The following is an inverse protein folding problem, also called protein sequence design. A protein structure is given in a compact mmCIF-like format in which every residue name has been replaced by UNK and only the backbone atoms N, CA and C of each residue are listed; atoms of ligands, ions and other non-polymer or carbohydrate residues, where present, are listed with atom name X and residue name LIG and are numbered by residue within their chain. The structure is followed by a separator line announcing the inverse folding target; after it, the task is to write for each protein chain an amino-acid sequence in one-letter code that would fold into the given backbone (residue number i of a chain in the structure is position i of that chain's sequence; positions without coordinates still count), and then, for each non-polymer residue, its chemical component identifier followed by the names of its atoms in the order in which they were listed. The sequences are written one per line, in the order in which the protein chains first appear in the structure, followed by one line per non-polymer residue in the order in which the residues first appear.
data_IF_849978087408
#
_entry.id   IF_849978087408
#
_cell.length_a   1.000
_cell.length_b   1.000
_cell.length_c   1.000
_cell.angle_alpha   90.00
_cell.angle_beta   90.00
_cell.angle_gamma   90.00
#
_symmetry.space_group_name_H-M   'P 1'
#
loop_
_entity.id
_entity.type
_entity.pdbx_description
1 polymer ?
#
# COMPACT_ATOMS: atom_id res chain seq x y z
N UNK A 1 4.59 -9.23 1.01
CA UNK A 1 4.50 -9.99 0.18
C UNK A 1 5.82 -9.51 -1.17
N UNK A 2 6.46 -10.89 -0.97
CA UNK A 2 7.47 -10.61 -2.49
C UNK A 2 6.79 -11.00 -3.10
N UNK A 3 6.65 -9.59 -4.40
CA UNK A 3 6.34 -9.90 -5.89
C UNK A 3 7.27 -10.70 -6.35
N UNK A 4 5.99 -11.62 -7.50
CA UNK A 4 6.69 -12.34 -8.72
C UNK A 4 7.24 -11.47 -9.80
N UNK A 5 8.85 -11.91 -10.08
CA UNK A 5 9.77 -11.37 -10.36
C UNK A 5 9.86 -12.01 -11.77
N UNK A 6 9.94 -13.18 -12.26
CA UNK A 6 10.36 -13.81 -13.03
C UNK A 6 10.10 -13.62 -14.33
N UNK A 7 9.11 -12.62 -14.06
CA UNK A 7 8.71 -12.07 -16.30
C UNK A 7 9.64 -10.39 -15.85
N UNK A 8 10.67 -10.21 -15.55
CA UNK A 8 10.96 -8.97 -15.64
C UNK A 8 11.59 -7.91 -16.82
N UNK A 9 12.00 -9.28 -17.43
CA UNK A 9 12.01 -8.75 -18.98
C UNK A 9 11.33 -9.10 -20.31
N UNK A 10 9.58 -9.41 -19.69
CA UNK A 10 9.08 -9.65 -20.52
C UNK A 10 7.86 -8.09 -20.51
N UNK A 11 8.23 -7.51 -21.41
CA UNK A 11 7.78 -6.31 -21.93
C UNK A 11 6.25 -6.10 -21.81
N UNK A 12 5.10 -7.25 -22.12
CA UNK A 12 3.75 -7.59 -22.45
C UNK A 12 3.46 -7.97 -20.76
N UNK A 13 4.52 -8.08 -20.08
CA UNK A 13 3.94 -8.90 -18.64
C UNK A 13 3.98 -6.87 -17.67
N UNK A 14 4.29 -6.29 -17.72
CA UNK A 14 4.16 -4.80 -17.21
C UNK A 14 3.12 -3.62 -18.49
N UNK A 15 2.41 -4.01 -19.98
CA UNK A 15 1.75 -3.31 -20.66
C UNK A 15 0.98 -2.78 -19.84
N UNK A 16 0.20 -3.31 -18.81
CA UNK A 16 -1.07 -2.52 -18.06
C UNK A 16 -0.24 -1.44 -17.00
N UNK A 17 0.69 -0.90 -16.96
CA UNK A 17 1.52 -0.11 -15.66
C UNK A 17 1.09 1.42 -16.84
N UNK A 18 1.05 1.12 -18.30
CA UNK A 18 1.06 2.09 -19.21
C UNK A 18 -0.78 2.47 -19.40
N UNK A 19 -1.14 1.66 -19.04
CA UNK A 19 -3.14 2.27 -18.25
C UNK A 19 -3.55 2.32 -17.03
N UNK A 20 -2.35 2.43 -15.86
CA UNK A 20 -2.74 2.23 -14.78
C UNK A 20 -2.74 4.25 -14.38
N UNK A 21 -4.37 4.50 -13.62
CA UNK A 21 -4.26 5.79 -13.14
C UNK A 21 -2.94 6.21 -12.03
N UNK A 22 -2.55 7.17 -12.11
CA UNK A 22 -1.52 7.89 -11.72
C UNK A 22 -1.65 7.17 -9.71
N UNK A 23 -2.48 7.46 -9.07
CA UNK A 23 -2.81 6.85 -7.76
C UNK A 23 -2.46 5.33 -7.69
N UNK A 24 -2.74 4.17 -8.67
CA UNK A 24 -2.98 2.85 -9.07
C UNK A 24 -1.10 2.83 -9.51
N UNK A 25 -0.41 3.66 -10.14
CA UNK A 25 1.20 3.53 -10.27
C UNK A 25 1.49 4.16 -8.94
N UNK A 26 1.60 4.66 -8.13
CA UNK A 26 1.76 4.98 -6.80
C UNK A 26 1.84 4.10 -5.83
N UNK A 27 0.57 3.58 -5.69
CA UNK A 27 0.57 2.23 -5.42
C UNK A 27 1.61 0.82 -5.10
N UNK A 28 1.43 0.65 -7.14
CA UNK A 28 1.95 -0.49 -7.44
C UNK A 28 3.87 -0.45 -7.14
N UNK A 29 3.96 1.02 -7.41
CA UNK A 29 5.85 1.40 -6.41
C UNK A 29 5.67 1.31 -5.09
N UNK A 30 4.69 1.86 -4.34
CA UNK A 30 4.54 1.38 -2.62
C UNK A 30 4.51 0.18 -2.44
N UNK A 31 3.79 -0.33 -2.98
CA UNK A 31 3.61 -1.77 -2.64
C UNK A 31 4.87 -3.04 -2.40
N UNK A 32 5.90 -2.48 -3.69
CA UNK A 32 6.94 -3.55 -3.99
C UNK A 32 8.23 -2.58 -3.32
N UNK A 33 7.92 -1.38 -2.50
CA UNK A 33 9.48 -0.79 -1.70
C UNK A 33 9.56 -1.98 -0.15
N UNK A 34 10.53 -2.45 -0.43
CA UNK A 34 10.95 -3.34 1.08
C UNK A 34 10.75 -2.81 2.16
N UNK A 35 10.87 -1.72 2.24
CA UNK A 35 10.98 -0.26 4.15
C UNK A 35 9.06 -0.95 4.06
N UNK A 36 8.30 -0.63 2.81
CA UNK A 36 6.96 -0.54 3.42
C UNK A 36 6.54 -2.07 3.66
N UNK A 37 6.89 -2.90 2.67
CA UNK A 37 6.18 -4.65 3.40
C UNK A 37 7.19 -4.75 4.46
N UNK A 38 8.27 -4.25 5.04
CA UNK A 38 8.66 -4.46 6.61
C UNK A 38 7.85 -4.36 7.53
N UNK A 39 7.29 -2.40 7.26
CA UNK A 39 6.39 -1.94 7.99
C UNK A 39 5.67 -2.62 8.14
N UNK A 40 4.35 -2.88 7.07
CA UNK A 40 3.54 -3.48 6.85
C UNK A 40 3.45 -4.96 7.36
N UNK A 41 4.11 -5.80 7.16
CA UNK A 41 4.23 -7.04 7.75
C UNK A 41 4.60 -6.91 9.43
N UNK A 42 5.09 -6.11 9.50
CA UNK A 42 5.43 -5.67 11.12
C UNK A 42 4.00 -5.27 11.97
N UNK A 43 3.05 -4.67 11.12
CA UNK A 43 1.72 -4.08 11.75
C UNK A 43 0.77 -5.43 11.95
N UNK A 44 1.21 -5.94 10.81
CA UNK A 44 0.23 -7.35 10.40
C UNK A 44 0.37 -8.57 11.63
N UNK A 45 1.88 -8.31 12.09
CA UNK A 45 1.96 -9.44 12.99
C UNK A 45 1.83 -8.49 14.75
N UNK A 46 1.25 -7.62 14.86
CA UNK A 46 1.45 -6.57 16.32
C UNK A 46 0.16 -6.62 16.55
N UNK A 47 -0.34 -7.60 17.35
CA UNK A 47 -2.05 -7.36 18.05
C UNK A 47 -2.20 -6.29 18.61
N UNK A 48 -1.16 -5.08 18.62
CA UNK A 48 -1.81 -4.37 19.38
C UNK A 48 -2.04 -2.86 18.75
N UNK A 49 -3.00 -2.08 19.75
CA UNK A 49 -4.46 -0.99 19.06
C UNK A 49 -4.00 -0.80 17.60
N UNK A 50 -4.38 -1.44 16.64
CA UNK A 50 -4.66 -1.26 15.44
C UNK A 50 -4.67 0.31 14.72
N UNK A 51 -4.97 0.90 15.26
CA UNK A 51 -5.75 2.70 14.87
C UNK A 51 -4.45 3.10 15.13
N UNK A 52 -3.64 3.31 16.32
CA UNK A 52 -2.42 4.03 16.13
C UNK A 52 -1.05 3.31 15.47
N UNK A 53 -1.25 2.16 15.20
CA UNK A 53 -0.43 1.91 14.05
C UNK A 53 -0.55 2.01 12.92
N UNK A 54 -1.59 1.26 12.30
CA UNK A 54 -2.09 2.22 11.30
C UNK A 54 -1.91 3.80 10.88
N UNK A 55 -2.61 4.67 11.48
CA UNK A 55 -2.04 6.09 11.37
C UNK A 55 -0.76 6.09 11.26
N UNK A 56 -0.12 5.35 12.16
CA UNK A 56 1.69 6.12 11.62
C UNK A 56 2.45 5.59 10.17
N UNK A 57 1.66 4.16 9.96
CA UNK A 57 2.61 3.72 8.94
C UNK A 57 1.61 4.64 7.63
N UNK A 58 0.45 5.00 7.80
CA UNK A 58 -0.05 5.96 6.66
C UNK A 58 0.44 7.48 6.58
N UNK A 59 1.05 7.69 8.06
CA UNK A 59 1.92 9.36 8.44
C UNK A 59 3.01 9.12 7.37
N UNK A 60 4.06 7.88 7.87
CA UNK A 60 5.05 7.56 7.17
C UNK A 60 5.23 7.40 5.79
N UNK A 61 4.34 6.88 5.13
CA UNK A 61 4.36 6.68 3.33
C UNK A 61 3.20 7.15 2.74
N UNK A 62 2.92 8.85 3.49
CA UNK A 62 1.84 9.77 2.73
C UNK A 62 0.39 8.82 2.40
N UNK A 63 -0.07 7.50 2.98
CA UNK A 63 -1.02 7.45 2.73
C UNK A 63 -1.92 7.81 3.14
N UNK A 64 -3.24 8.28 2.51
CA UNK A 64 -4.35 9.07 3.38
C UNK A 64 -5.60 8.03 2.87
N UNK A 65 -5.72 7.38 3.85
CA UNK A 65 -7.20 6.92 3.60
C UNK A 65 -7.86 7.62 4.40
N UNK A 66 -9.56 8.40 3.96
CA UNK A 66 -10.33 8.93 4.32
C UNK A 66 -10.52 7.50 5.42
N UNK A 67 -10.80 8.37 6.69
CA UNK A 67 -11.32 7.41 7.63
C UNK A 67 -12.80 6.83 7.28
N UNK A 68 -13.33 5.61 8.33
CA UNK A 68 -14.79 6.12 7.97
C UNK A 68 -15.72 7.39 8.22
N UNK A 69 -16.71 7.58 7.26
CA UNK A 69 -17.26 8.69 7.16
C UNK A 69 -18.21 8.54 8.75
N UNK A 70 -18.08 9.34 9.95
CA UNK A 70 -18.41 9.27 10.26
C UNK A 70 -20.48 9.97 10.40
N UNK A 71 -21.24 9.11 10.98
CA UNK A 71 -22.59 9.14 10.59
C UNK A 71 -22.68 10.27 11.25
N UNK A 72 -23.33 11.36 10.05
CA UNK A 72 -24.33 12.63 10.14
C UNK A 72 -24.99 12.64 11.12
N UNK A 73 -24.62 13.45 12.65
CA UNK A 73 -25.91 12.82 13.31
C UNK A 73 -26.69 14.26 12.83
N UNK A 74 -28.06 13.67 12.88
CA UNK A 74 -29.07 13.99 12.79
C UNK A 74 -29.89 15.01 13.99
#
# INVERSE_FOLDING_TARGET
MKPDRSKWQDATAYDYMSSLAVEDLAWECLRRNAGYQKDFGRHVRSESSQEDSEAAIARRWGLRFRGPSEPQRA
#
